data_IF_850179892280
#
_entry.id   IF_850179892280
#
_cell.length_a   1.000
_cell.length_b   1.000
_cell.length_c   1.000
_cell.angle_alpha   90.00
_cell.angle_beta   90.00
_cell.angle_gamma   90.00
#
_symmetry.space_group_name_H-M   'P 1'
#
loop_
_entity.id
_entity.type
_entity.pdbx_description
1 polymer ?
#
# COMPACT_ATOMS: atom_id res chain seq x y z
N UNK A 1 4.24 -1.60 2.34
CA UNK A 1 5.78 -2.40 2.21
C UNK A 1 5.71 -3.92 2.00
N UNK A 2 6.32 -4.34 0.68
CA UNK A 2 6.55 -5.81 0.22
C UNK A 2 7.89 -6.36 -0.02
N UNK A 3 8.59 -5.30 0.95
CA UNK A 3 10.04 -5.93 0.01
C UNK A 3 11.23 -5.52 1.29
N UNK A 4 11.31 -4.61 2.35
CA UNK A 4 12.54 -3.82 2.67
C UNK A 4 11.96 -4.13 4.06
N UNK A 5 10.73 -3.28 5.13
CA UNK A 5 10.21 -3.20 6.04
C UNK A 5 9.70 -4.59 6.96
N UNK A 6 10.50 -5.34 8.01
CA UNK A 6 9.99 -6.32 7.84
C UNK A 6 9.01 -6.13 8.96
N UNK A 7 9.29 -5.52 10.04
CA UNK A 7 7.97 -5.25 11.02
C UNK A 7 8.17 -3.87 11.16
N UNK A 8 7.33 -3.21 10.46
CA UNK A 8 7.65 -1.65 10.90
C UNK A 8 6.56 -1.25 12.20
N UNK A 9 7.31 -0.45 12.62
CA UNK A 9 5.66 -0.05 13.48
C UNK A 9 5.13 1.14 13.18
N UNK A 10 4.47 2.03 14.25
CA UNK A 10 3.14 2.44 13.97
C UNK A 10 4.03 3.96 13.00
N UNK A 11 4.62 4.74 13.87
CA UNK A 11 4.76 5.27 12.85
C UNK A 11 5.81 5.74 11.67
N UNK A 12 6.75 4.34 11.70
CA UNK A 12 7.53 3.61 10.42
C UNK A 12 5.94 3.77 8.97
N UNK A 13 5.02 3.07 9.23
CA UNK A 13 4.30 2.51 8.73
C UNK A 13 3.25 3.41 8.26
N UNK A 14 2.92 4.42 8.82
CA UNK A 14 2.52 5.75 8.59
C UNK A 14 3.11 6.45 7.40
N UNK A 15 4.54 6.56 7.33
CA UNK A 15 5.39 6.74 6.52
C UNK A 15 5.30 5.78 5.30
N UNK A 16 5.19 4.42 5.76
CA UNK A 16 5.01 3.90 4.68
C UNK A 16 3.77 4.19 3.23
N UNK A 17 2.81 4.77 4.63
CA UNK A 17 1.76 4.96 3.19
C UNK A 17 1.73 6.04 3.14
N UNK A 18 2.65 7.18 3.49
CA UNK A 18 2.81 8.49 3.00
C UNK A 18 3.48 8.42 1.92
N UNK A 19 4.71 7.79 1.71
CA UNK A 19 5.45 7.64 0.74
C UNK A 19 4.84 6.60 -0.47
N UNK A 20 3.52 5.77 -0.17
CA UNK A 20 3.08 5.39 -1.26
C UNK A 20 1.93 6.09 -1.82
N UNK A 21 1.63 6.73 -0.86
CA UNK A 21 0.57 8.05 -1.72
C UNK A 21 1.09 9.06 -2.51
N UNK A 22 2.46 9.78 -2.31
CA UNK A 22 3.04 10.33 -3.22
C UNK A 22 3.28 9.45 -4.64
N UNK A 23 3.91 8.46 -4.34
CA UNK A 23 4.19 7.23 -5.61
C UNK A 23 3.05 7.41 -6.23
N UNK A 24 1.71 7.21 -6.04
CA UNK A 24 0.27 6.92 -6.55
C UNK A 24 0.14 8.10 -7.40
N UNK A 25 0.05 9.32 -6.47
CA UNK A 25 0.17 10.53 -7.81
C UNK A 25 1.09 10.94 -8.36
N UNK A 26 2.29 10.11 -8.43
CA UNK A 26 3.56 10.50 -9.39
C UNK A 26 3.18 9.87 -10.60
N UNK A 27 2.15 8.58 -10.65
CA UNK A 27 2.20 7.78 -11.62
C UNK A 27 0.40 8.23 -12.08
N UNK A 28 -0.36 9.18 -11.54
CA UNK A 28 -1.30 10.22 -12.18
C UNK A 28 -2.93 9.00 -11.47
N UNK A 29 -2.37 8.54 -10.35
CA UNK A 29 -3.53 7.47 -9.69
C UNK A 29 -3.76 8.45 -8.49
N UNK A 30 -5.44 8.84 -8.20
CA UNK A 30 -5.69 9.40 -6.81
C UNK A 30 -5.40 8.26 -5.45
N UNK A 31 -4.67 9.01 -4.40
CA UNK A 31 -4.75 7.61 -3.56
C UNK A 31 -5.35 7.42 -2.85
N UNK A 32 -5.96 6.50 -2.47
CA UNK A 32 -7.27 6.30 -1.55
C UNK A 32 -6.70 4.82 -1.18
N UNK A 33 -6.03 5.23 0.13
CA UNK A 33 -4.94 4.76 1.24
C UNK A 33 -5.80 3.65 2.29
N UNK A 34 -5.74 1.96 1.75
CA UNK A 34 -6.28 1.35 2.54
C UNK A 34 -5.26 0.23 3.87
N UNK A 35 -5.21 0.86 5.20
CA UNK A 35 -4.54 0.38 5.97
C UNK A 35 -4.76 -0.91 6.16
N UNK A 36 -4.13 -1.97 5.71
CA UNK A 36 -4.81 -3.45 5.97
C UNK A 36 -4.26 -3.82 7.46
N UNK A 37 -5.70 -4.93 7.50
CA UNK A 37 -5.66 -5.68 9.08
C UNK A 37 -6.46 -6.93 8.83
N UNK A 38 -6.05 -7.49 9.62
CA UNK A 38 -7.67 -8.60 9.79
C UNK A 38 -8.59 -7.86 10.92
N UNK A 39 -8.74 -6.71 10.70
CA UNK A 39 -9.73 -6.38 11.73
C UNK A 39 -10.56 -5.21 10.60
N UNK A 40 -12.23 -4.61 10.25
CA UNK A 40 -12.30 -3.53 9.80
C UNK A 40 -13.03 -2.47 11.35
N UNK A 41 -12.63 -1.69 11.23
CA UNK A 41 -12.91 -0.66 12.26
C UNK A 41 -12.71 -1.29 13.86
N UNK A 42 -13.57 -1.92 14.19
CA UNK A 42 -13.12 -1.78 15.40
C UNK A 42 -14.11 -3.45 16.12
N UNK A 43 -14.19 -4.02 14.85
CA UNK A 43 -14.31 -5.47 14.46
C UNK A 43 -13.22 -6.68 15.62
N UNK A 44 -12.39 -6.38 15.26
CA UNK A 44 -10.75 -6.85 16.00
C UNK A 44 -10.10 -6.10 17.24
N UNK A 45 -9.35 -6.55 18.24
CA UNK A 45 -8.43 -6.56 18.52
C UNK A 45 -6.83 -7.27 19.23
N UNK A 46 -5.88 -6.20 19.40
CA UNK A 46 -5.06 -7.18 19.39
C UNK A 46 -3.72 -5.98 19.15
N UNK A 47 -2.35 -6.31 19.22
CA UNK A 47 -1.10 -5.45 19.08
C UNK A 47 -1.30 -5.01 17.84
N UNK A 48 -1.46 -6.25 16.60
CA UNK A 48 -1.46 -5.45 15.16
C UNK A 48 -2.53 -4.94 14.68
N UNK A 49 -3.61 -4.82 15.25
CA UNK A 49 -4.75 -3.65 14.85
C UNK A 49 -4.64 -2.69 15.72
N UNK A 50 -3.76 -2.21 16.63
CA UNK A 50 -3.64 -1.36 17.82
C UNK A 50 -2.89 -0.30 16.85
N UNK A 51 -1.58 -0.90 16.25
CA UNK A 51 -0.85 -0.64 15.64
C UNK A 51 -1.17 0.08 14.48
N UNK A 52 -1.85 -0.68 13.51
CA UNK A 52 -2.51 0.07 12.10
C UNK A 52 -2.98 0.95 12.40
N UNK A 53 -3.87 0.68 13.78
CA UNK A 53 -5.22 2.52 14.24
C UNK A 53 -4.50 3.31 13.97
N UNK A 54 -3.15 3.62 14.97
CA UNK A 54 -2.01 4.35 15.26
C UNK A 54 -1.61 4.95 14.27
N UNK A 55 -1.12 4.28 13.26
CA UNK A 55 -0.61 4.10 12.05
C UNK A 55 -1.34 5.14 11.59
N UNK A 56 -2.72 5.07 10.87
CA UNK A 56 -3.70 5.80 10.42
C UNK A 56 -3.99 6.84 10.77
N UNK A 57 -4.09 6.81 12.19
CA UNK A 57 -4.33 8.46 13.20
C UNK A 57 -2.56 9.39 13.06
N UNK A 58 -1.99 8.96 12.89
CA UNK A 58 -0.31 9.76 12.54
C UNK A 58 -0.78 9.97 11.27
N UNK A 59 -1.26 9.48 10.51
CA UNK A 59 -1.15 10.04 8.84
C UNK A 59 -2.25 10.91 8.71
N UNK A 60 -3.52 10.79 9.44
CA UNK A 60 -4.74 11.54 9.23
C UNK A 60 -4.33 12.98 10.32
N UNK A 61 -3.12 13.05 11.14
CA UNK A 61 -2.82 14.54 11.79
C UNK A 61 -1.56 14.96 10.87
N UNK A 62 -0.81 14.17 10.48
CA UNK A 62 0.41 14.60 9.48
C UNK A 62 0.36 15.16 8.25
N UNK A 63 -0.98 13.90 7.20
CA UNK A 63 -1.71 14.76 6.19
C UNK A 63 -2.69 14.90 5.52
N UNK A 64 -3.88 15.79 6.31
CA UNK A 64 -5.06 15.97 6.46
C UNK A 64 -5.81 15.37 4.97
N UNK A 65 -5.05 15.69 4.25
CA UNK A 65 -5.22 15.97 2.72
C UNK A 65 -5.52 14.82 2.11
N UNK A 66 -5.04 13.66 2.92
CA UNK A 66 -4.96 11.97 2.21
C UNK A 66 -6.16 11.49 2.96
N UNK A 67 -6.74 10.97 1.79
CA UNK A 67 -7.82 9.89 1.85
C UNK A 67 -7.34 8.46 2.53
N UNK A 68 -8.10 8.24 3.57
CA UNK A 68 -7.19 7.03 4.52
C UNK A 68 -7.93 6.42 5.26
N UNK A 69 -8.18 5.23 4.90
CA UNK A 69 -9.06 4.51 6.29
C UNK A 69 -8.09 3.08 6.63
N UNK A 70 -8.32 2.58 7.93
CA UNK A 70 -7.94 2.09 8.57
C UNK A 70 -8.12 1.38 9.98
N UNK A 71 -8.09 0.71 11.08
CA UNK A 71 -7.80 -0.29 10.19
C UNK A 71 -8.66 -1.29 9.18
N UNK A 72 -8.59 -1.51 8.25
CA UNK A 72 -9.82 -2.16 6.87
C UNK A 72 -9.12 -3.46 6.11
N UNK A 73 -10.06 -4.69 6.24
CA UNK A 73 -9.59 -5.70 5.71
C UNK A 73 -9.31 -6.00 4.30
N UNK A 74 -8.84 -6.44 3.62
CA UNK A 74 -8.82 -6.75 2.07
C UNK A 74 -9.93 -6.32 1.42
N UNK A 75 -10.80 -7.55 1.32
CA UNK A 75 -12.34 -7.42 0.79
C UNK A 75 -12.84 -6.00 1.05
N UNK A 76 -13.45 -5.91 2.44
CA UNK A 76 -13.85 -4.22 2.51
C UNK A 76 -13.18 -3.02 1.74
N UNK A 77 -11.62 -3.21 1.70
CA UNK A 77 -10.79 -2.50 1.09
C UNK A 77 -11.00 -2.45 -0.57
N UNK A 78 -11.58 -3.05 -1.29
CA UNK A 78 -11.65 -3.25 -2.76
C UNK A 78 -13.10 -3.78 -2.67
N UNK A 79 -13.75 -4.27 -2.31
CA UNK A 79 -15.42 -4.86 -2.75
C UNK A 79 -16.03 -3.22 -2.14
N UNK A 80 -16.58 -2.55 -3.20
CA UNK A 80 -17.90 -1.36 -3.10
C UNK A 80 -18.97 -1.82 -1.63
N UNK A 81 -19.76 -3.35 -1.82
CA UNK A 81 -20.34 -3.89 -1.00
C UNK A 81 -20.19 -4.11 0.35
N UNK A 82 -19.24 -4.64 0.30
CA UNK A 82 -18.62 -5.34 1.48
C UNK A 82 -18.14 -3.84 2.01
N UNK A 83 -17.53 -3.03 1.78
CA UNK A 83 -17.06 -1.72 1.91
C UNK A 83 -17.70 -0.92 2.72
N UNK A 84 -18.81 -0.82 2.09
CA UNK A 84 -20.50 -0.05 2.33
C UNK A 84 -20.95 -0.68 3.31
N UNK A 85 -20.78 -1.59 3.32
CA UNK A 85 -21.62 -2.64 4.87
C UNK A 85 -20.27 -2.52 6.43
N UNK A 86 -19.34 -3.00 5.48
CA UNK A 86 -18.38 -2.77 6.95
C UNK A 86 -18.27 -1.25 7.73
N UNK A 87 -17.57 -0.27 6.62
CA UNK A 87 -17.32 1.06 7.25
C UNK A 87 -18.05 2.02 6.04
N UNK A 88 -19.47 2.04 6.58
CA UNK A 88 -20.40 3.07 5.84
C UNK A 88 -19.85 4.25 5.99
N UNK A 89 -20.59 5.04 4.60
CA UNK A 89 -19.77 6.89 4.71
C UNK A 89 -17.95 6.67 4.69
N UNK A 90 -17.00 5.67 4.44
CA UNK A 90 -15.95 5.92 3.95
C UNK A 90 -15.15 6.77 2.50
N UNK A 91 -14.40 7.06 1.97
CA UNK A 91 -13.96 7.71 0.87
C UNK A 91 -13.34 6.59 0.44
N UNK A 92 -12.72 5.47 1.05
CA UNK A 92 -11.85 4.29 0.82
C UNK A 92 -12.34 2.96 0.93
N UNK A 93 -12.84 2.72 1.89
CA UNK A 93 -13.78 1.20 1.82
C UNK A 93 -14.43 1.00 -0.17
N UNK A 94 -14.01 0.09 -0.40
CA UNK A 94 -14.60 -0.78 -1.29
C UNK A 94 -14.03 -0.25 -2.80
N UNK A 95 -13.22 1.49 -2.59
CA UNK A 95 -12.56 1.50 -3.78
C UNK A 95 -11.00 2.24 -3.40
N UNK A 96 -10.32 1.32 -2.74
CA UNK A 96 -8.90 1.53 -2.51
C UNK A 96 -7.91 1.00 -3.52
N UNK A 97 -7.38 2.21 -3.88
CA UNK A 97 -6.15 2.54 -4.61
C UNK A 97 -4.78 1.95 -4.22
N UNK A 98 -4.59 2.51 -3.05
CA UNK A 98 -3.60 1.97 -2.37
C UNK A 98 -3.40 0.89 -1.05
N UNK A 99 -2.90 0.56 -1.05
CA UNK A 99 -2.93 -0.86 0.11
C UNK A 99 -1.70 -1.44 0.20
N UNK A 100 -1.81 -0.80 2.14
CA UNK A 100 -0.48 -0.50 2.92
C UNK A 100 -0.81 -2.25 3.66
N UNK A 101 0.12 -3.07 3.40
CA UNK A 101 0.64 -4.18 4.53
C UNK A 101 0.89 -4.21 6.04
N UNK A 102 0.55 -4.59 7.06
CA UNK A 102 1.23 -4.14 8.61
C UNK A 102 2.28 -4.43 8.28
N UNK A 103 3.01 -5.70 7.86
CA UNK A 103 4.42 -6.59 7.52
C UNK A 103 4.49 -6.93 6.59
N UNK A 104 5.95 -7.18 6.16
CA UNK A 104 6.57 -7.85 5.10
C UNK A 104 5.76 -9.38 4.92
N UNK A 105 5.57 -10.39 5.69
CA UNK A 105 4.81 -11.49 5.49
C UNK A 105 3.94 -11.28 4.69
N UNK A 106 3.28 -10.73 4.86
CA UNK A 106 1.86 -10.35 4.48
C UNK A 106 1.98 -9.60 2.92
N UNK A 107 2.71 -8.92 2.64
CA UNK A 107 2.55 -7.95 1.74
C UNK A 107 3.54 -8.78 0.60
N UNK A 108 4.83 -9.46 0.84
CA UNK A 108 5.26 -10.65 0.09
C UNK A 108 4.47 -11.60 -0.28
N UNK A 109 3.26 -12.41 0.31
CA UNK A 109 2.94 -13.21 -0.06
C UNK A 109 1.86 -12.65 -0.89
N UNK A 110 0.99 -11.99 -0.16
CA UNK A 110 -0.14 -11.57 -1.08
C UNK A 110 0.25 -10.93 -2.64
N UNK A 111 1.30 -9.96 -2.68
CA UNK A 111 1.56 -9.88 -4.29
C UNK A 111 2.21 -11.27 -5.06
N UNK A 112 2.68 -12.27 -4.51
CA UNK A 112 3.21 -13.18 -5.40
C UNK A 112 1.96 -14.05 -5.45
N UNK A 113 1.40 -14.30 -4.40
CA UNK A 113 -0.18 -14.66 -4.71
C UNK A 113 -1.15 -14.09 -5.79
N UNK A 114 -1.53 -12.83 -5.61
CA UNK A 114 -1.91 -12.34 -6.75
C UNK A 114 -1.39 -12.46 -8.28
N UNK A 115 0.02 -12.09 -8.40
CA UNK A 115 0.32 -12.03 -9.41
C UNK A 115 0.26 -13.62 -10.37
N UNK A 116 0.72 -14.75 -9.41
CA UNK A 116 0.36 -16.30 -9.86
C UNK A 116 -0.76 -16.57 -10.02
N UNK A 117 -2.09 -16.70 -9.14
CA UNK A 117 -3.51 -16.63 -9.61
C UNK A 117 -4.16 -16.28 -10.73
N UNK A 118 -3.55 -15.00 -11.10
CA UNK A 118 -4.43 -13.89 -11.35
C UNK A 118 -3.63 -13.91 -12.93
N UNK A 119 -2.37 -14.03 -13.01
CA UNK A 119 -1.41 -13.42 -14.08
C UNK A 119 -0.95 -12.18 -14.56
N UNK A 120 -1.47 -11.50 -13.30
CA UNK A 120 -1.40 -10.10 -13.50
C UNK A 120 0.36 -9.49 -13.43
N UNK A 121 0.53 -8.68 -14.17
CA UNK A 121 1.88 -8.15 -14.27
C UNK A 121 2.31 -7.33 -13.13
N UNK A 122 3.59 -8.07 -12.16
CA UNK A 122 4.33 -7.39 -11.14
C UNK A 122 4.91 -6.81 -11.37
N UNK A 123 5.34 -4.92 -11.31
CA UNK A 123 5.88 -4.27 -11.34
C UNK A 123 6.49 -3.76 -10.36
N UNK A 124 8.05 -4.09 -9.99
CA UNK A 124 8.47 -3.83 -8.92
C UNK A 124 9.24 -4.82 -8.43
N UNK A 125 10.12 -4.54 -7.24
CA UNK A 125 9.79 -3.39 -6.29
C UNK A 125 10.08 -2.43 -6.60
N UNK A 126 9.39 -1.24 -6.48
CA UNK A 126 9.85 0.05 -6.47
C UNK A 126 10.41 0.72 -4.80
N UNK A 127 11.14 1.07 -4.91
CA UNK A 127 11.72 1.84 -3.56
C UNK A 127 11.27 3.67 -3.44
N UNK A 128 10.95 3.76 -2.35
CA UNK A 128 10.37 5.18 -2.38
C UNK A 128 10.64 5.95 -1.27
N UNK A 129 10.58 7.03 -1.00
CA UNK A 129 11.52 7.81 0.29
C UNK A 129 12.68 8.18 0.11
N UNK A 130 13.04 7.71 -1.04
CA UNK A 130 14.83 8.18 -1.71
C UNK A 130 14.79 9.76 -2.34
N UNK A 131 15.94 10.17 -1.92
CA UNK A 131 16.32 11.93 -3.25
C UNK A 131 16.56 11.55 -4.64
N UNK A 132 16.47 10.33 -5.02
CA UNK A 132 16.66 10.11 -6.35
C UNK A 132 16.20 8.67 -6.62
N UNK A 133 15.62 8.30 -7.62
CA UNK A 133 14.56 6.78 -8.12
C UNK A 133 16.16 5.82 -8.24
N UNK A 134 15.69 4.54 -6.94
CA UNK A 134 16.73 3.40 -7.31
C UNK A 134 15.62 2.53 -7.09
N UNK A 135 15.71 1.56 -8.54
CA UNK A 135 15.09 0.50 -7.77
C UNK A 135 15.60 -1.21 -8.34
N UNK A 136 15.12 -2.11 -7.46
CA UNK A 136 15.72 -3.22 -7.77
C UNK A 136 15.33 -4.20 -8.31
N UNK A 137 15.89 -5.54 -8.90
CA UNK A 137 14.99 -6.14 -9.96
C UNK A 137 14.93 -7.85 -9.01
N UNK A 138 14.29 -8.49 -9.15
CA UNK A 138 14.53 -10.34 -8.68
C UNK A 138 15.48 -10.91 -9.42
N UNK A 139 16.24 -11.63 -9.23
CA UNK A 139 17.34 -12.52 -9.74
C UNK A 139 16.56 -13.10 -10.69
N UNK A 140 15.49 -13.67 -11.03
CA UNK A 140 14.52 -14.19 -11.77
C UNK A 140 13.65 -13.27 -11.90
N UNK A 141 14.00 -12.09 -12.36
CA UNK A 141 13.38 -11.12 -13.37
C UNK A 141 13.46 -11.27 -14.88
N UNK A 142 12.23 -11.13 -15.88
CA UNK A 142 12.38 -11.15 -17.02
C UNK A 142 12.61 -9.94 -17.88
N UNK A 143 12.88 -10.28 -18.94
CA UNK A 143 13.32 -9.20 -19.54
C UNK A 143 12.19 -7.63 -19.61
N UNK A 144 10.77 -8.41 -19.62
CA UNK A 144 9.35 -7.60 -19.97
C UNK A 144 9.55 -6.79 -18.45
N UNK A 145 10.37 -7.07 -17.06
CA UNK A 145 10.60 -7.05 -15.87
C UNK A 145 11.43 -5.60 -15.60
N UNK A 146 12.23 -5.54 -16.52
CA UNK A 146 13.32 -4.84 -16.93
C UNK A 146 13.68 -3.50 -17.72
N UNK A 147 12.42 -4.06 -18.49
CA UNK A 147 11.82 -2.93 -19.42
C UNK A 147 11.15 -1.63 -18.37
N UNK A 148 10.28 -2.67 -18.00
CA UNK A 148 9.05 -1.70 -17.20
C UNK A 148 9.88 -1.19 -15.95
N UNK A 149 10.45 -2.02 -15.46
CA UNK A 149 11.28 -1.06 -14.29
C UNK A 149 12.08 -0.48 -14.74
N UNK A 150 12.58 -0.14 -16.06
CA UNK A 150 13.18 1.10 -16.39
C UNK A 150 12.56 2.30 -16.65
N UNK A 151 11.21 1.99 -17.09
CA UNK A 151 10.39 3.42 -17.52
C UNK A 151 9.82 3.78 -16.29
N UNK A 152 9.52 2.49 -15.49
CA UNK A 152 9.28 3.07 -13.86
C UNK A 152 10.21 4.26 -13.08
N UNK A 153 11.36 3.90 -13.46
CA UNK A 153 12.88 4.70 -12.63
C UNK A 153 12.67 6.12 -13.58
N UNK A 154 12.27 6.18 -14.94
CA UNK A 154 12.67 7.50 -15.61
C UNK A 154 11.32 8.51 -15.08
N UNK A 155 9.83 7.70 -15.28
CA UNK A 155 8.83 8.61 -14.46
C UNK A 155 9.59 8.95 -13.27
N UNK A 156 9.39 8.44 -12.41
CA UNK A 156 10.28 8.90 -11.34
C UNK A 156 10.84 9.94 -11.43
N UNK A 157 12.55 9.76 -12.06
CA UNK A 157 13.31 10.74 -12.06
C UNK A 157 13.02 12.20 -12.77
N UNK A 158 11.29 11.96 -13.19
CA UNK A 158 11.29 13.52 -13.40
C UNK A 158 10.86 14.45 -12.66
N UNK A 159 10.43 14.04 -11.69
CA UNK A 159 10.11 14.63 -10.22
C UNK A 159 8.91 14.78 -10.63
N UNK A 160 7.90 13.93 -10.68
CA UNK A 160 6.64 14.25 -11.38
C UNK A 160 5.85 13.78 -9.80
#
# INVERSE_FOLDING_TARGET
DCAINPNPNAAELAEIAISSAESSKAFGIEPKIAMLSYSSGTSGKGEDVDRVREATEIVRNKRPDLKIEGPIQYDAAVDATIGNSKLPGSEVAGQASVLIFPDLNTGNNTYKAVQRETGALAIGPMLQGLNKPVNDLSRGCTVDDVFNTVIITAIQAQGI
#
